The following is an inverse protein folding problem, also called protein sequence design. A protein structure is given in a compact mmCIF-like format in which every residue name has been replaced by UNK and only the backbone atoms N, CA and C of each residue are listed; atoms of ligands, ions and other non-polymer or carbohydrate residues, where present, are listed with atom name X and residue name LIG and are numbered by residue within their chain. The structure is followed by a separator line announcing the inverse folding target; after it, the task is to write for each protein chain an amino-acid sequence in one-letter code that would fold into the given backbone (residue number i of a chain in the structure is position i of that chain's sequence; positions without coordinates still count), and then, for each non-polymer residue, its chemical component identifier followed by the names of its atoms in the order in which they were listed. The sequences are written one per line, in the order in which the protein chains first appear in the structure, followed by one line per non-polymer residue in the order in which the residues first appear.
data_IF_819107456391
#
_entry.id   IF_819107456391
#
_cell.length_a   1.000
_cell.length_b   1.000
_cell.length_c   1.000
_cell.angle_alpha   90.00
_cell.angle_beta   90.00
_cell.angle_gamma   90.00
#
_symmetry.space_group_name_H-M   'P 1'
#
loop_
_entity.id
_entity.type
_entity.pdbx_description
1 polymer ?
#
# COMPACT_ATOMS: atom_id res chain seq x y z
N UNK A 1 46.26 0.87 -31.17
CA UNK A 1 45.62 -0.63 -30.91
C UNK A 1 46.01 -0.71 -30.06
N UNK A 2 45.90 -1.47 -28.88
CA UNK A 2 46.42 -2.54 -28.00
C UNK A 2 44.77 -3.50 -27.88
N UNK A 3 45.68 -4.67 -27.41
CA UNK A 3 44.72 -5.61 -27.34
C UNK A 3 43.93 -5.80 -26.68
N UNK A 4 42.53 -6.08 -26.86
CA UNK A 4 42.01 -7.19 -25.79
C UNK A 4 41.80 -8.05 -25.50
N UNK A 5 42.33 -8.44 -24.76
CA UNK A 5 42.37 -10.11 -23.88
C UNK A 5 40.67 -10.24 -23.85
N UNK A 6 40.78 -11.59 -23.51
CA UNK A 6 38.90 -11.88 -23.39
C UNK A 6 38.97 -12.03 -21.49
N UNK A 7 37.96 -11.48 -20.43
CA UNK A 7 37.84 -11.81 -19.76
C UNK A 7 37.37 -13.59 -19.56
N UNK A 8 38.29 -13.90 -18.41
CA UNK A 8 38.09 -15.05 -17.86
C UNK A 8 36.65 -15.22 -17.22
N UNK A 9 35.79 -16.72 -17.22
CA UNK A 9 34.55 -16.80 -16.68
C UNK A 9 34.73 -17.05 -14.84
N UNK A 10 34.36 -16.26 -14.17
CA UNK A 10 33.71 -16.30 -12.87
C UNK A 10 33.12 -17.37 -12.66
N UNK A 11 33.75 -18.18 -11.41
CA UNK A 11 33.44 -19.22 -10.96
C UNK A 11 33.07 -18.66 -9.31
N UNK A 12 31.70 -19.30 -8.71
CA UNK A 12 31.61 -19.07 -7.47
C UNK A 12 32.17 -20.00 -6.52
N UNK A 13 33.26 -19.02 -5.59
CA UNK A 13 33.36 -20.25 -4.53
C UNK A 13 32.47 -20.75 -3.86
N UNK A 14 32.41 -22.28 -3.57
CA UNK A 14 31.87 -22.88 -2.74
C UNK A 14 32.38 -23.04 -1.18
N UNK A 15 31.75 -22.34 -0.46
CA UNK A 15 31.63 -22.47 0.83
C UNK A 15 30.64 -22.96 1.34
N UNK A 16 30.93 -23.70 2.86
CA UNK A 16 30.36 -24.87 3.38
C UNK A 16 29.35 -23.88 3.49
N UNK A 17 27.64 -24.73 3.39
CA UNK A 17 26.41 -24.12 3.53
C UNK A 17 26.21 -24.62 5.14
N UNK A 18 25.91 -24.13 5.89
CA UNK A 18 25.76 -24.39 7.54
C UNK A 18 24.09 -25.72 7.29
N UNK A 19 23.85 -26.70 7.64
CA UNK A 19 23.60 -27.64 7.27
C UNK A 19 22.22 -27.29 8.03
N UNK A 20 20.86 -27.92 7.70
CA UNK A 20 19.53 -27.63 7.76
C UNK A 20 19.52 -27.71 9.64
N UNK A 21 19.22 -26.68 10.16
CA UNK A 21 18.64 -26.32 11.18
C UNK A 21 17.25 -27.12 11.88
N UNK A 22 16.88 -28.07 12.54
CA UNK A 22 15.90 -29.04 12.97
C UNK A 22 14.51 -28.45 12.44
N UNK A 23 14.44 -28.90 11.32
CA UNK A 23 13.20 -29.02 11.26
C UNK A 23 12.13 -29.24 11.87
N UNK A 24 11.20 -28.10 12.45
CA UNK A 24 9.95 -28.60 13.38
C UNK A 24 8.74 -28.95 12.74
N UNK A 25 8.81 -30.27 13.72
CA UNK A 25 7.83 -31.49 12.98
C UNK A 25 6.55 -30.95 11.89
N UNK A 26 6.81 -31.37 10.44
CA UNK A 26 4.87 -30.96 9.81
C UNK A 26 4.36 -31.67 10.59
N UNK A 27 3.00 -30.99 11.21
CA UNK A 27 1.89 -31.28 11.13
C UNK A 27 1.79 -32.15 10.01
N UNK A 28 0.78 -33.73 10.74
CA UNK A 28 -0.22 -34.17 9.62
C UNK A 28 -1.26 -33.66 9.10
N UNK A 29 -1.72 -33.87 7.68
CA UNK A 29 -2.61 -33.12 6.99
C UNK A 29 -3.74 -33.58 7.75
N UNK A 30 -4.66 -33.02 7.90
CA UNK A 30 -5.89 -33.22 8.82
C UNK A 30 -6.54 -32.93 10.04
N UNK A 31 -5.48 -32.56 10.84
CA UNK A 31 -5.96 -31.52 12.17
C UNK A 31 -6.32 -30.58 12.09
N UNK A 32 -7.19 -30.20 12.41
CA UNK A 32 -8.11 -29.09 12.97
C UNK A 32 -6.92 -27.98 13.83
N UNK A 33 -5.96 -27.17 13.06
CA UNK A 33 -5.59 -26.26 13.37
C UNK A 33 -6.31 -24.82 14.50
N UNK A 34 -5.54 -25.05 15.93
CA UNK A 34 -6.02 -24.16 16.26
C UNK A 34 -5.72 -22.61 16.30
N UNK A 35 -6.90 -21.72 16.32
CA UNK A 35 -6.76 -20.66 15.60
C UNK A 35 -5.99 -19.51 17.00
N UNK A 36 -5.47 -18.87 16.43
CA UNK A 36 -4.24 -18.26 17.17
C UNK A 36 -5.00 -16.59 17.50
N UNK A 37 -5.23 -16.36 18.45
CA UNK A 37 -5.36 -14.85 18.64
C UNK A 37 -4.50 -13.91 18.72
N UNK A 38 -4.31 -13.26 17.73
CA UNK A 38 -3.17 -12.23 17.75
C UNK A 38 -2.78 -11.06 19.15
N UNK A 39 -3.86 -10.97 20.19
CA UNK A 39 -4.34 -10.14 20.96
C UNK A 39 -3.33 -11.41 22.39
N UNK A 40 -3.61 -12.53 22.11
CA UNK A 40 -2.83 -13.46 23.09
C UNK A 40 -1.48 -13.65 22.90
N UNK A 41 -0.81 -13.07 21.31
CA UNK A 41 0.54 -13.14 21.37
C UNK A 41 1.12 -12.07 21.84
N UNK A 42 0.26 -10.47 21.59
CA UNK A 42 1.12 -9.55 21.84
C UNK A 42 -0.35 -8.46 22.08
N UNK A 43 -0.82 -8.02 23.47
CA UNK A 43 -1.72 -7.28 23.53
C UNK A 43 -1.84 -6.33 23.25
N UNK A 44 -0.38 -5.43 22.96
CA UNK A 44 -0.37 -4.16 22.05
C UNK A 44 0.05 -4.32 20.48
N UNK A 45 -0.78 -5.40 20.20
CA UNK A 45 -0.95 -5.79 18.39
C UNK A 45 -1.13 -4.82 17.35
N UNK A 46 -2.34 -3.85 18.32
CA UNK A 46 -3.21 -3.15 17.62
C UNK A 46 -2.56 -1.90 17.15
N UNK A 47 -1.71 -1.62 18.21
CA UNK A 47 -0.92 -0.30 17.77
C UNK A 47 0.88 -0.50 17.29
N UNK A 48 1.35 -1.63 17.56
CA UNK A 48 2.86 -1.80 17.59
C UNK A 48 2.48 -3.65 17.14
N UNK A 49 2.17 -4.00 15.77
CA UNK A 49 2.27 -5.12 15.49
C UNK A 49 3.78 -6.08 15.15
N UNK A 50 4.30 -5.77 14.97
CA UNK A 50 6.23 -6.20 14.59
C UNK A 50 6.22 -7.50 15.80
N UNK A 51 6.49 -6.67 17.13
CA UNK A 51 6.59 -8.21 18.13
C UNK A 51 6.11 -8.97 18.01
N UNK A 52 4.55 -9.00 17.75
CA UNK A 52 3.74 -10.13 17.78
C UNK A 52 3.81 -11.08 15.99
N UNK A 53 4.61 -9.90 14.98
CA UNK A 53 4.69 -11.01 13.83
C UNK A 53 6.19 -11.38 13.75
N UNK A 54 7.37 -10.92 14.38
CA UNK A 54 8.45 -11.36 14.70
C UNK A 54 8.25 -13.25 15.75
N UNK A 55 7.16 -13.00 16.55
CA UNK A 55 6.70 -14.10 17.64
C UNK A 55 6.29 -15.02 16.42
N UNK A 56 5.07 -14.67 15.12
CA UNK A 56 4.86 -15.89 14.64
C UNK A 56 5.98 -16.48 13.63
N UNK A 57 6.57 -15.15 13.05
CA UNK A 57 7.71 -15.68 12.34
C UNK A 57 8.26 -16.87 12.68
N UNK A 58 9.00 -16.72 13.87
CA UNK A 58 10.09 -17.60 14.47
C UNK A 58 8.85 -19.04 14.43
N UNK A 59 8.03 -19.41 14.42
CA UNK A 59 7.22 -20.70 14.55
C UNK A 59 6.69 -21.09 13.60
N UNK A 60 6.83 -20.29 12.43
CA UNK A 60 6.67 -20.81 10.69
C UNK A 60 6.00 -19.78 10.23
N UNK A 61 5.54 -19.82 8.51
CA UNK A 61 5.26 -18.56 7.79
C UNK A 61 4.07 -18.91 7.57
N UNK A 62 2.95 -19.36 7.99
CA UNK A 62 1.20 -19.45 8.35
C UNK A 62 1.00 -20.03 9.48
N UNK A 63 0.20 -19.00 9.39
CA UNK A 63 -0.76 -19.30 10.90
C UNK A 63 -2.09 -19.21 10.92
N UNK A 64 -3.27 -19.89 11.58
CA UNK A 64 -4.48 -19.73 11.21
C UNK A 64 -4.88 -18.51 12.74
N UNK A 65 -5.15 -17.37 12.59
CA UNK A 65 -5.49 -16.32 13.19
C UNK A 65 -6.95 -15.82 13.47
N UNK A 66 -7.50 -15.19 14.52
CA UNK A 66 -8.78 -15.09 14.94
C UNK A 66 -9.10 -13.56 14.42
N UNK A 67 -9.86 -13.42 14.21
CA UNK A 67 -10.36 -11.51 14.46
C UNK A 67 -11.27 -11.06 15.18
N UNK A 68 -10.84 -9.77 15.49
CA UNK A 68 -11.92 -9.33 16.63
C UNK A 68 -13.56 -9.63 16.50
N UNK A 69 -14.06 -10.29 15.19
CA UNK A 69 -15.43 -10.37 15.14
C UNK A 69 -16.09 -12.23 15.14
N UNK A 70 -14.87 -13.09 15.33
CA UNK A 70 -14.89 -14.05 15.22
C UNK A 70 -14.36 -14.63 13.87
N UNK A 71 -14.36 -14.00 13.23
CA UNK A 71 -13.02 -14.63 11.81
C UNK A 71 -12.34 -15.51 12.20
N UNK A 72 -12.00 -16.16 11.29
CA UNK A 72 -10.55 -17.10 10.71
C UNK A 72 -10.25 -16.72 9.79
N UNK A 73 -8.63 -16.41 9.55
CA UNK A 73 -7.70 -16.11 8.58
C UNK A 73 -6.23 -16.46 8.65
N UNK A 74 -6.18 -16.91 7.29
CA UNK A 74 -4.26 -17.49 7.36
C UNK A 74 -3.65 -16.09 7.08
N UNK A 75 -2.82 -16.20 8.15
CA UNK A 75 -2.06 -15.35 7.98
C UNK A 75 -0.53 -16.00 7.35
N UNK A 76 0.08 -15.11 6.34
CA UNK A 76 1.19 -15.58 6.10
C UNK A 76 2.45 -14.02 6.37
N UNK A 77 3.50 -14.64 7.18
CA UNK A 77 4.41 -13.87 7.39
C UNK A 77 5.88 -14.09 7.11
N UNK A 78 7.05 -13.29 7.36
CA UNK A 78 7.81 -13.43 6.55
C UNK A 78 8.08 -13.35 4.58
N UNK A 79 8.96 -13.18 4.75
CA UNK A 79 9.36 -12.12 2.89
C UNK A 79 9.00 -13.39 1.99
N UNK A 80 10.29 -14.05 1.70
CA UNK A 80 9.62 -15.17 1.09
C UNK A 80 7.94 -16.18 0.96
N UNK A 81 7.56 -16.29 1.94
CA UNK A 81 6.25 -16.69 1.93
C UNK A 81 5.03 -15.91 1.44
N UNK A 82 5.48 -14.19 2.09
CA UNK A 82 4.71 -13.40 1.67
C UNK A 82 5.13 -13.37 -0.13
N UNK A 83 5.80 -13.22 -0.36
CA UNK A 83 6.35 -13.17 -1.86
C UNK A 83 5.13 -14.73 -2.73
N UNK A 84 5.77 -15.40 -1.91
CA UNK A 84 4.77 -17.10 -3.00
C UNK A 84 3.33 -16.85 -2.74
N UNK A 85 2.87 -16.44 -1.72
CA UNK A 85 1.62 -15.82 -1.28
C UNK A 85 1.00 -14.74 -2.35
N UNK A 86 1.47 -13.93 -2.91
CA UNK A 86 1.15 -12.56 -3.39
C UNK A 86 1.29 -13.48 -5.12
N UNK A 87 2.15 -14.22 -5.68
CA UNK A 87 2.15 -14.63 -6.89
C UNK A 87 1.50 -15.69 -6.72
N UNK A 88 0.68 -16.52 -6.12
CA UNK A 88 0.14 -18.07 -6.39
C UNK A 88 -1.21 -17.61 -7.05
N UNK A 89 -1.14 -18.15 -7.81
CA UNK A 89 -2.60 -18.49 -8.91
C UNK A 89 -3.52 -19.02 -8.11
N UNK A 90 -3.63 -20.20 -7.25
CA UNK A 90 -4.50 -20.53 -5.77
C UNK A 90 -5.06 -19.57 -5.17
N UNK A 91 -4.44 -18.27 -5.13
CA UNK A 91 -4.93 -17.37 -4.67
C UNK A 91 -5.78 -16.46 -4.58
N UNK A 92 -7.08 -16.27 -5.41
CA UNK A 92 -7.55 -14.93 -5.95
C UNK A 92 -7.75 -14.01 -5.03
N UNK A 93 -8.09 -12.89 -5.78
CA UNK A 93 -8.58 -11.85 -5.92
C UNK A 93 -10.19 -11.87 -6.47
N UNK A 94 -10.79 -12.19 -7.29
CA UNK A 94 -11.97 -12.55 -7.51
C UNK A 94 -13.00 -12.81 -6.72
N UNK A 95 -13.63 -12.45 -5.65
CA UNK A 95 -14.26 -12.22 -4.50
C UNK A 95 -15.68 -12.88 -4.61
N UNK A 96 -16.04 -12.18 -6.05
CA UNK A 96 -17.17 -12.61 -7.56
C UNK A 96 -17.56 -13.78 -7.46
N UNK A 97 -16.71 -14.29 -8.03
CA UNK A 97 -16.50 -15.73 -8.60
C UNK A 97 -16.34 -16.79 -7.02
N UNK A 98 -15.78 -16.28 -6.31
CA UNK A 98 -14.80 -17.39 -4.89
C UNK A 98 -15.25 -16.49 -3.53
N UNK A 99 -15.99 -16.01 -3.42
CA UNK A 99 -16.49 -15.34 -2.29
C UNK A 99 -17.21 -16.50 -1.68
N UNK A 100 -17.84 -17.15 -2.07
CA UNK A 100 -19.47 -18.18 -1.70
C UNK A 100 -18.31 -19.55 -1.57
N UNK A 101 -17.19 -19.91 -1.59
CA UNK A 101 -16.70 -20.99 -1.22
C UNK A 101 -15.45 -20.52 0.27
N UNK A 102 -15.79 -18.80 0.50
CA UNK A 102 -14.84 -18.56 1.75
C UNK A 102 -15.32 -19.32 2.83
N UNK A 103 -14.45 -19.22 3.80
CA UNK A 103 -14.63 -20.05 5.09
C UNK A 103 -13.96 -19.49 6.17
N UNK A 104 -14.48 -19.15 7.04
CA UNK A 104 -13.85 -18.21 8.75
C UNK A 104 -14.31 -17.09 8.45
N UNK A 105 -15.42 -16.51 7.48
CA UNK A 105 -16.04 -15.66 8.14
C UNK A 105 -17.67 -15.70 8.21
N UNK A 106 -17.72 -14.65 9.02
CA UNK A 106 -19.38 -15.01 8.79
C UNK A 106 -20.15 -14.98 7.53
N UNK A 107 -20.24 -14.16 7.02
CA UNK A 107 -20.68 -13.76 5.64
C UNK A 107 -19.31 -13.15 4.57
N UNK A 108 -19.41 -13.87 3.39
CA UNK A 108 -18.74 -12.64 2.34
C UNK A 108 -18.99 -11.37 2.04
N UNK A 109 -18.01 -10.67 1.78
CA UNK A 109 -18.05 -9.07 1.39
C UNK A 109 -19.03 -8.97 0.65
N UNK A 110 -19.74 -7.94 0.31
CA UNK A 110 -20.60 -7.49 -0.67
C UNK A 110 -19.62 -7.25 -1.67
N UNK A 111 -19.86 -8.12 -2.83
CA UNK A 111 -18.76 -7.84 -4.29
C UNK A 111 -20.12 -7.52 -5.26
N UNK A 112 -21.32 -7.46 -5.24
CA UNK A 112 -21.98 -7.05 -6.33
C UNK A 112 -22.55 -5.84 -6.50
N UNK A 113 -22.17 -5.26 -7.69
CA UNK A 113 -22.90 -3.33 -7.64
C UNK A 113 -22.08 -2.40 -8.03
N UNK A 114 -22.30 -1.76 -8.43
CA UNK A 114 -21.59 -0.52 -9.28
C UNK A 114 -20.24 -0.35 -8.36
N UNK A 115 -19.12 -0.06 -9.20
CA UNK A 115 -17.96 0.27 -8.34
C UNK A 115 -16.89 -1.29 -7.92
N UNK A 116 -17.14 -2.21 -7.89
CA UNK A 116 -16.89 -3.56 -7.93
C UNK A 116 -15.89 -4.24 -9.34
N UNK A 117 -16.26 -3.70 -10.45
CA UNK A 117 -15.84 -4.21 -11.88
C UNK A 117 -14.36 -4.09 -12.29
N UNK A 118 -13.17 -3.49 -11.31
CA UNK A 118 -12.16 -2.99 -11.06
C UNK A 118 -10.91 -4.22 -11.22
N UNK A 119 -10.17 -3.66 -11.34
CA UNK A 119 -8.48 -4.55 -11.84
C UNK A 119 -8.29 -4.81 -9.98
N UNK A 120 -8.57 -4.40 -8.87
CA UNK A 120 -8.18 -5.32 -7.87
C UNK A 120 -9.42 -6.33 -7.21
N UNK A 121 -9.89 -6.61 -7.43
CA UNK A 121 -10.94 -7.38 -7.53
C UNK A 121 -11.28 -8.56 -8.51
N UNK A 122 -10.26 -8.84 -9.31
CA UNK A 122 -10.19 -9.60 -10.63
C UNK A 122 -8.72 -9.91 -10.26
N UNK A 123 -8.79 -11.35 -11.59
CA UNK A 123 -7.61 -11.95 -11.69
C UNK A 123 -7.49 -12.65 -12.99
N UNK A 124 -5.78 -12.47 -13.48
CA UNK A 124 -6.13 -12.72 -14.80
C UNK A 124 -6.84 -14.38 -15.78
N UNK A 125 -7.71 -13.93 -16.51
CA UNK A 125 -7.04 -12.72 -17.58
C UNK A 125 -7.90 -11.81 -17.55
N UNK A 126 -8.78 -11.42 -16.76
CA UNK A 126 -9.65 -10.30 -16.64
C UNK A 126 -8.72 -9.09 -15.94
N UNK A 127 -7.99 -9.31 -15.04
CA UNK A 127 -6.93 -8.35 -14.45
C UNK A 127 -6.16 -8.46 -15.39
N UNK A 128 -5.46 -8.79 -16.04
CA UNK A 128 -4.29 -8.48 -17.44
C UNK A 128 -5.09 -6.86 -18.16
N UNK A 129 -6.21 -7.79 -18.82
CA UNK A 129 -6.81 -6.62 -19.83
C UNK A 129 -7.06 -5.54 -18.87
N UNK A 130 -7.69 -5.29 -17.82
CA UNK A 130 -7.98 -4.28 -17.27
C UNK A 130 -6.71 -2.97 -16.64
N UNK A 131 -5.54 -3.89 -16.12
CA UNK A 131 -4.77 -3.27 -16.08
C UNK A 131 -3.76 -2.67 -16.56
N UNK A 132 -3.42 -3.52 -18.09
CA UNK A 132 -3.03 -3.25 -19.56
C UNK A 132 -3.63 -1.90 -19.66
N UNK A 133 -4.67 -1.87 -19.93
CA UNK A 133 -5.55 -0.07 -20.16
C UNK A 133 -5.25 0.69 -19.49
N UNK A 134 -5.25 0.76 -17.97
CA UNK A 134 -5.20 1.58 -16.85
C UNK A 134 -3.35 1.91 -16.87
N UNK A 135 -2.95 0.91 -17.07
CA UNK A 135 -1.08 1.36 -17.72
C UNK A 135 -0.94 2.24 -18.38
N UNK A 136 -1.62 2.48 -19.07
CA UNK A 136 -0.88 3.24 -20.29
C UNK A 136 -1.47 4.63 -19.91
N UNK A 137 -1.99 4.91 -18.82
CA UNK A 137 -2.23 6.10 -18.38
C UNK A 137 -0.96 6.50 -16.98
N UNK A 138 -0.80 5.46 -16.75
CA UNK A 138 0.27 5.40 -15.49
C UNK A 138 1.63 5.73 -15.91
N UNK A 139 2.21 6.27 -17.00
CA UNK A 139 3.51 6.05 -17.44
C UNK A 139 4.48 7.13 -16.69
N UNK A 140 5.73 6.56 -16.60
CA UNK A 140 6.84 7.32 -15.85
C UNK A 140 6.73 8.69 -16.30
N UNK A 141 6.38 9.38 -17.59
CA UNK A 141 6.45 10.12 -18.22
C UNK A 141 5.37 11.60 -17.38
N UNK A 142 4.14 10.80 -17.76
CA UNK A 142 3.18 11.46 -16.77
C UNK A 142 3.18 11.66 -15.88
N UNK A 143 3.45 10.86 -14.77
CA UNK A 143 3.77 10.59 -13.26
C UNK A 143 5.02 11.88 -12.90
N UNK A 144 5.78 11.70 -13.84
CA UNK A 144 7.09 12.86 -13.53
C UNK A 144 6.40 14.60 -14.27
N UNK A 145 5.27 14.23 -15.21
CA UNK A 145 4.79 15.36 -15.34
C UNK A 145 3.97 16.28 -14.20
N UNK A 146 3.63 15.53 -13.22
CA UNK A 146 3.42 16.08 -12.39
C UNK A 146 4.00 16.65 -10.80
N UNK A 147 5.15 16.39 -11.10
CA UNK A 147 6.17 16.52 -10.29
C UNK A 147 5.74 18.79 -9.70
N UNK A 148 5.94 19.81 -11.05
CA UNK A 148 6.02 20.76 -10.66
C UNK A 148 4.54 21.51 -10.08
N UNK A 149 3.43 20.51 -10.09
CA UNK A 149 1.97 20.58 -9.70
C UNK A 149 2.02 20.12 -8.29
N UNK A 150 2.85 18.95 -8.08
CA UNK A 150 2.88 18.62 -6.64
C UNK A 150 3.71 18.93 -5.74
N UNK A 151 4.46 20.03 -6.29
CA UNK A 151 5.37 20.78 -5.45
C UNK A 151 4.80 22.40 -5.31
N UNK A 152 3.87 22.88 -6.26
CA UNK A 152 3.10 24.24 -5.88
C UNK A 152 1.75 23.77 -4.76
N UNK A 153 1.28 22.46 -5.32
CA UNK A 153 0.34 22.17 -3.34
C UNK A 153 1.17 21.86 -2.50
N UNK A 154 2.22 21.34 -2.74
CA UNK A 154 2.83 21.55 -1.51
C UNK A 154 3.50 22.70 -0.69
N UNK A 155 3.91 23.95 -1.26
CA UNK A 155 3.88 25.15 -1.40
C UNK A 155 3.05 25.88 -0.52
N UNK A 156 2.09 25.85 -1.13
CA UNK A 156 1.07 26.47 -0.59
C UNK A 156 0.17 26.11 0.54
N UNK A 157 0.29 24.80 0.95
CA UNK A 157 -0.13 24.23 1.63
C UNK A 157 0.92 24.35 3.57
N UNK A 158 2.10 24.63 2.93
CA UNK A 158 3.19 24.73 3.70
C UNK A 158 3.14 26.57 4.04
N UNK A 159 2.42 27.28 3.35
CA UNK A 159 2.44 28.50 3.40
C UNK A 159 1.13 28.77 4.17
N UNK A 160 -0.18 27.94 3.95
CA UNK A 160 -0.81 28.35 5.14
C UNK A 160 -0.36 27.33 6.49
N UNK A 161 0.00 26.53 6.73
CA UNK A 161 0.37 25.67 7.66
C UNK A 161 1.41 26.71 8.77
N UNK A 162 2.18 27.82 7.74
CA UNK A 162 3.35 28.26 8.67
C UNK A 162 2.64 29.86 9.08
N UNK A 163 1.43 30.46 8.35
CA UNK A 163 0.78 31.14 8.78
C UNK A 163 0.26 31.19 10.25
N UNK A 164 0.06 29.89 10.82
CA UNK A 164 -0.25 29.73 11.73
C UNK A 164 0.07 30.46 13.01
N UNK A 165 -0.90 31.42 13.77
CA UNK A 165 0.22 32.19 14.84
C UNK A 165 0.37 31.92 15.81
N UNK A 166 0.10 30.66 16.55
CA UNK A 166 0.49 29.65 17.65
C UNK A 166 1.71 29.01 17.14
N UNK A 167 1.71 29.14 15.57
CA UNK A 167 3.25 27.78 15.12
C UNK A 167 3.13 26.57 15.47
N UNK A 168 1.72 26.20 15.51
CA UNK A 168 0.93 24.47 15.59
C UNK A 168 0.50 24.22 14.99
N UNK A 169 0.64 22.39 14.13
CA UNK A 169 -0.58 22.00 13.90
C UNK A 169 0.24 20.83 13.68
N UNK A 170 -1.40 19.90 12.94
CA UNK A 170 -1.41 18.63 13.07
C UNK A 170 -1.03 18.34 11.23
N UNK A 171 0.32 17.50 10.82
CA UNK A 171 0.57 17.01 9.72
C UNK A 171 -0.21 16.53 8.92
N UNK A 172 -1.18 15.88 9.18
CA UNK A 172 -2.22 14.81 8.75
C UNK A 172 -3.26 15.58 7.97
N UNK A 173 -3.56 16.63 9.08
CA UNK A 173 -4.72 17.74 8.33
C UNK A 173 -3.72 19.02 7.80
N UNK A 174 -3.20 19.37 8.04
CA UNK A 174 -2.78 21.00 7.39
C UNK A 174 -2.16 20.30 5.83
N UNK A 175 -1.49 19.01 5.98
CA UNK A 175 -0.13 18.76 5.00
C UNK A 175 -1.24 17.26 3.91
N UNK A 176 -0.73 16.05 4.61
CA UNK A 176 -0.45 14.71 3.81
C UNK A 176 -2.06 14.86 3.17
N UNK A 177 -3.09 15.17 3.95
CA UNK A 177 -4.28 14.96 3.87
C UNK A 177 -4.96 15.37 2.58
N UNK A 178 -4.92 17.07 2.53
CA UNK A 178 -5.55 17.81 1.97
C UNK A 178 -4.90 17.99 0.69
N UNK A 179 -3.43 18.00 0.27
CA UNK A 179 -2.34 17.35 -0.93
C UNK A 179 -2.52 16.15 -1.46
N UNK A 180 -2.88 15.05 -0.98
CA UNK A 180 -3.50 14.01 -1.56
C UNK A 180 -5.16 14.05 -2.03
N UNK A 181 -5.89 14.88 -1.34
CA UNK A 181 -7.31 14.55 -1.75
C UNK A 181 -7.37 15.44 -2.95
N UNK A 182 -6.86 16.55 -2.92
CA UNK A 182 -6.49 17.58 -4.45
C UNK A 182 -5.74 16.82 -5.82
N UNK A 183 -4.54 16.21 -5.45
CA UNK A 183 -3.88 15.33 -6.67
C UNK A 183 -4.81 14.48 -7.00
N UNK A 184 -5.57 13.36 -6.02
CA UNK A 184 -6.75 12.73 -6.56
C UNK A 184 -7.53 13.30 -7.12
N UNK A 185 -8.32 14.30 -6.88
CA UNK A 185 -9.61 15.07 -7.59
C UNK A 185 -9.12 15.34 -8.82
N UNK A 186 -7.53 16.42 -8.82
CA UNK A 186 -6.96 16.93 -9.95
C UNK A 186 -6.96 15.77 -11.12
N UNK A 187 -6.20 14.49 -10.82
CA UNK A 187 -6.22 13.46 -11.19
C UNK A 187 -7.39 12.79 -11.95
N UNK A 188 -8.73 12.52 -11.54
CA UNK A 188 -9.39 12.30 -11.96
C UNK A 188 -10.73 13.41 -12.81
N UNK A 189 -10.10 14.87 -12.65
CA UNK A 189 -10.46 16.38 -13.05
C UNK A 189 -12.18 15.97 -12.61
N UNK A 190 -11.92 16.37 -11.17
CA UNK A 190 -12.67 16.40 -10.40
C UNK A 190 -12.91 17.96 -9.83
N UNK A 191 -14.02 18.80 -9.88
CA UNK A 191 -14.49 20.01 -9.58
C UNK A 191 -13.89 20.57 -8.51
N UNK A 192 -13.29 21.41 -7.89
CA UNK A 192 -13.10 21.99 -6.26
C UNK A 192 -14.32 22.18 -5.63
N UNK A 193 -15.31 22.28 -6.23
CA UNK A 193 -16.83 22.44 -5.12
C UNK A 193 -17.51 20.91 -4.91
N UNK A 194 -16.71 19.98 -5.24
CA UNK A 194 -16.88 18.41 -4.79
C UNK A 194 -15.75 17.70 -4.15
N UNK A 195 -15.20 18.34 -3.60
CA UNK A 195 -13.77 17.80 -2.99
C UNK A 195 -14.37 17.64 -1.38
N UNK A 196 -15.34 17.90 -0.39
CA UNK A 196 -15.56 17.95 0.63
C UNK A 196 -16.47 16.83 0.61
N UNK A 197 -17.66 16.38 -0.26
CA UNK A 197 -18.19 15.27 -0.30
C UNK A 197 -17.27 14.32 -0.82
N UNK A 198 -16.36 14.36 -1.62
CA UNK A 198 -15.26 13.60 -2.35
C UNK A 198 -14.39 12.62 -0.67
N UNK A 199 -14.11 13.86 0.51
CA UNK A 199 -13.10 13.05 1.26
C UNK A 199 -14.40 12.50 2.19
N UNK A 200 -15.74 12.94 2.27
CA UNK A 200 -16.79 11.95 3.30
C UNK A 200 -16.83 10.72 2.36
N UNK A 201 -16.81 10.49 1.39
CA UNK A 201 -17.19 8.65 0.86
C UNK A 201 -15.79 8.14 0.89
N UNK A 202 -14.37 8.51 0.61
CA UNK A 202 -13.37 8.18 0.75
C UNK A 202 -13.03 8.04 1.97
N UNK A 203 -13.09 8.73 3.25
CA UNK A 203 -12.94 7.99 4.68
C UNK A 203 -13.45 7.10 5.10
N UNK A 204 -14.92 7.03 4.56
CA UNK A 204 -16.34 6.42 5.11
C UNK A 204 -15.96 4.45 4.17
N UNK A 205 -15.70 4.70 2.80
CA UNK A 205 -15.24 3.58 2.20
C UNK A 205 -13.49 2.70 2.69
N UNK A 206 -12.55 3.71 2.99
CA UNK A 206 -11.47 3.43 3.34
C UNK A 206 -11.62 2.93 4.43
N UNK A 207 -12.20 3.46 5.71
CA UNK A 207 -12.10 2.94 7.22
C UNK A 207 -13.57 3.32 7.74
N UNK A 208 -14.21 2.48 7.16
CA UNK A 208 -16.19 2.22 7.50
C UNK A 208 -16.01 2.24 9.05
N UNK A 209 -16.90 3.16 9.66
CA UNK A 209 -17.24 3.42 10.65
C UNK A 209 -18.81 2.28 11.49
N UNK A 210 -19.60 1.79 9.82
CA UNK A 210 -20.16 0.52 9.86
C UNK A 210 -20.52 0.12 8.59
N UNK A 211 -20.37 -0.84 7.98
CA UNK A 211 -20.95 -1.20 6.97
C UNK A 211 -21.99 -1.03 6.72
N UNK A 212 -22.90 -0.10 7.27
CA UNK A 212 -23.66 0.35 6.42
C UNK A 212 -23.65 1.54 6.15
N UNK A 213 -22.76 2.86 6.59
CA UNK A 213 -22.26 3.65 6.41
C UNK A 213 -21.05 3.53 5.00
N UNK A 214 -20.19 2.45 4.96
CA UNK A 214 -19.58 1.96 3.87
C UNK A 214 -20.73 2.28 2.93
N UNK A 215 -21.85 1.44 2.77
CA UNK A 215 -22.75 1.25 1.64
C UNK A 215 -23.15 2.23 1.26
N UNK A 216 -23.99 3.15 2.21
CA UNK A 216 -24.41 4.84 2.22
C UNK A 216 -23.36 5.59 1.16
N UNK A 217 -21.93 5.38 1.65
CA UNK A 217 -21.09 6.21 0.92
C UNK A 217 -20.94 5.68 -0.25
N UNK A 218 -20.61 4.51 -0.77
CA UNK A 218 -20.65 3.86 -1.76
C UNK A 218 -22.16 4.28 -2.56
N UNK A 219 -22.90 4.04 -2.32
CA UNK A 219 -24.58 4.99 -3.30
C UNK A 219 -24.72 5.77 -3.73
N UNK A 220 -23.70 6.84 -3.10
CA UNK A 220 -23.89 8.21 -3.32
C UNK A 220 -22.41 8.53 -4.43
N UNK A 221 -21.30 7.98 -4.00
CA UNK A 221 -20.50 7.90 -4.67
C UNK A 221 -20.47 8.02 -6.25
N UNK A 222 -21.28 6.65 -6.32
CA UNK A 222 -21.42 6.02 -7.56
C UNK A 222 -22.07 6.70 -8.62
N UNK A 223 -23.01 7.40 -7.94
CA UNK A 223 -23.78 8.13 -9.26
C UNK A 223 -23.30 9.56 -9.88
N UNK A 224 -22.54 10.35 -8.79
CA UNK A 224 -21.68 11.24 -9.08
C UNK A 224 -21.03 10.87 -9.85
N UNK A 225 -19.75 9.64 -9.66
CA UNK A 225 -18.70 9.38 -10.78
C UNK A 225 -19.27 8.98 -11.90
N UNK A 226 -20.80 8.88 -12.04
CA UNK A 226 -21.42 8.10 -13.11
C UNK A 226 -21.66 9.19 -13.84
N UNK A 227 -22.33 10.68 -13.62
CA UNK A 227 -22.54 11.61 -14.12
C UNK A 227 -21.36 12.42 -14.54
N UNK A 228 -20.01 12.58 -13.71
CA UNK A 228 -18.65 13.04 -14.21
C UNK A 228 -18.42 12.00 -15.32
N UNK A 229 -18.42 11.06 -15.67
CA UNK A 229 -17.86 10.14 -16.80
C UNK A 229 -18.33 10.66 -17.92
N UNK A 230 -20.14 10.65 -17.98
CA UNK A 230 -20.67 11.14 -18.85
C UNK A 230 -20.44 12.72 -19.26
N UNK A 231 -20.08 13.45 -18.38
CA UNK A 231 -19.81 15.03 -18.51
C UNK A 231 -18.33 14.57 -18.83
N UNK A 232 -17.48 13.66 -18.98
CA UNK A 232 -16.42 13.89 -19.62
C UNK A 232 -16.18 13.14 -20.95
N UNK A 233 -17.21 12.52 -21.07
CA UNK A 233 -17.42 12.38 -22.92
C UNK A 233 -17.46 13.13 -23.67
N UNK A 234 -19.17 14.09 -23.03
CA UNK A 234 -19.46 15.57 -23.31
C UNK A 234 -17.84 16.46 -24.21
N UNK A 235 -17.42 16.66 -22.89
CA UNK A 235 -16.03 17.25 -22.86
C UNK A 235 -14.71 17.03 -22.24
N UNK A 236 -13.88 16.25 -22.85
CA UNK A 236 -12.86 15.36 -22.35
C UNK A 236 -12.08 16.69 -21.98
N UNK A 237 -11.07 16.86 -20.51
CA UNK A 237 -10.17 17.24 -20.10
C UNK A 237 -8.54 16.66 -20.84
N UNK A 238 -7.66 17.62 -19.92
CA UNK A 238 -6.57 16.86 -19.65
C UNK A 238 -6.18 16.26 -18.58
N UNK A 239 -7.09 15.24 -18.32
CA UNK A 239 -6.89 14.40 -17.09
C UNK A 239 -7.07 12.89 -17.11
N UNK A 240 -6.63 12.07 -16.22
CA UNK A 240 -6.61 10.56 -15.93
C UNK A 240 -8.11 10.11 -16.32
N UNK A 241 -9.51 10.44 -15.79
CA UNK A 241 -10.51 9.84 -16.09
C UNK A 241 -11.03 10.26 -17.99
N UNK A 242 -11.10 11.12 -17.97
CA UNK A 242 -10.61 11.67 -19.57
C UNK A 242 -10.12 10.33 -20.77
N UNK A 243 -8.70 10.56 -20.13
CA UNK A 243 -7.97 9.65 -21.02
C UNK A 243 -8.50 8.42 -20.59
N UNK A 244 -8.83 7.51 -20.17
CA UNK A 244 -9.26 6.57 -19.32
C UNK A 244 -10.70 5.78 -20.49
N UNK A 245 -11.11 7.00 -20.70
CA UNK A 245 -13.03 6.78 -21.10
C UNK A 245 -11.81 6.53 -22.80
N UNK A 246 -10.93 7.17 -23.65
CA UNK A 246 -10.56 7.16 -24.65
C UNK A 246 -9.65 6.04 -25.06
N UNK A 247 -8.99 5.41 -23.84
CA UNK A 247 -8.19 4.53 -24.07
C UNK A 247 -8.49 3.26 -24.51
N UNK A 248 -7.94 2.56 -25.76
CA UNK A 248 -8.04 1.85 -26.89
C UNK A 248 -6.78 0.84 -26.66
N UNK A 249 -7.15 -0.32 -26.53
CA UNK A 249 -5.59 -1.23 -26.90
C UNK A 249 -5.43 -1.74 -28.17
N UNK A 250 -4.56 -2.42 -28.94
CA UNK A 250 -3.87 -2.62 -30.47
C UNK A 250 -4.70 -3.37 -30.52
N UNK A 251 -5.66 -3.97 -30.07
CA UNK A 251 -6.80 -5.04 -30.53
C UNK A 251 -8.21 -4.41 -30.41
N UNK A 252 -8.64 -2.93 -30.13
CA UNK A 252 -9.39 -2.32 -30.17
C UNK A 252 -10.23 -2.41 -28.92
N UNK A 253 -9.93 -3.26 -28.09
CA UNK A 253 -10.36 -3.14 -26.53
C UNK A 253 -9.92 -2.31 -25.72
N UNK A 254 -11.74 -1.68 -24.92
CA UNK A 254 -11.81 -0.64 -24.18
C UNK A 254 -12.03 -0.59 -22.99
N UNK A 255 -12.45 0.08 -21.65
CA UNK A 255 -13.37 -0.48 -20.44
C UNK A 255 -14.60 -0.66 -21.16
N UNK A 256 -15.47 -0.82 -20.44
CA UNK A 256 -16.73 -0.98 -20.36
C UNK A 256 -17.51 -0.01 -19.37
N UNK A 257 -18.66 0.81 -19.40
CA UNK A 257 -19.34 1.48 -18.27
C UNK A 257 -18.96 0.93 -16.82
N UNK A 258 -19.34 -0.39 -16.87
CA UNK A 258 -19.51 -0.74 -15.65
C UNK A 258 -17.57 -0.79 -14.98
N UNK A 259 -17.15 -0.87 -15.64
CA UNK A 259 -15.25 -1.00 -15.43
C UNK A 259 -14.64 0.29 -15.71
N UNK A 260 -15.34 1.23 -16.61
CA UNK A 260 -14.56 2.47 -16.32
C UNK A 260 -14.89 3.05 -14.88
N UNK A 261 -16.55 3.14 -14.67
CA UNK A 261 -17.13 3.61 -13.35
C UNK A 261 -16.36 2.90 -12.23
N UNK A 262 -16.19 1.93 -12.00
CA UNK A 262 -15.46 0.77 -11.15
C UNK A 262 -14.04 1.25 -11.22
N UNK A 263 -13.24 1.56 -12.31
CA UNK A 263 -12.04 1.66 -12.17
C UNK A 263 -12.10 3.25 -11.62
N UNK A 264 -12.76 4.31 -11.93
CA UNK A 264 -12.54 5.90 -11.46
C UNK A 264 -12.70 5.37 -9.81
N UNK A 265 -13.77 4.84 -9.39
CA UNK A 265 -13.83 4.87 -7.90
C UNK A 265 -12.65 3.71 -7.49
N UNK A 266 -12.22 2.91 -7.93
CA UNK A 266 -10.82 2.10 -7.68
C UNK A 266 -9.71 3.62 -7.29
N UNK A 267 -9.49 3.77 -8.30
CA UNK A 267 -8.43 5.34 -8.26
C UNK A 267 -8.78 6.06 -7.04
N UNK A 268 -10.07 6.63 -6.95
CA UNK A 268 -10.03 7.35 -5.81
C UNK A 268 -10.02 6.89 -4.34
N UNK A 269 -10.51 5.67 -4.22
CA UNK A 269 -10.21 5.41 -2.72
C UNK A 269 -8.67 4.77 -2.81
N UNK A 270 -8.00 3.75 -3.50
CA UNK A 270 -7.05 3.76 -2.87
C UNK A 270 -5.38 4.37 -2.99
N UNK A 271 -5.67 5.41 -3.74
CA UNK A 271 -5.17 6.64 -3.23
C UNK A 271 -4.72 7.27 -2.03
N UNK A 272 -6.01 7.35 -1.58
CA UNK A 272 -6.20 8.13 -0.26
C UNK A 272 -5.71 8.41 1.04
N UNK A 273 -6.46 6.85 1.62
CA UNK A 273 -5.20 6.71 2.72
C UNK A 273 -4.45 6.40 2.89
N UNK A 274 -3.66 5.05 1.64
CA UNK A 274 -2.24 4.43 1.80
C UNK A 274 -0.95 6.02 1.73
N UNK A 275 -1.29 6.97 1.46
CA UNK A 275 -0.56 7.84 0.83
C UNK A 275 -0.49 8.94 2.38
N UNK A 276 -1.43 9.17 2.81
CA UNK A 276 -1.22 9.91 4.27
C UNK A 276 -0.86 9.31 4.98
N UNK A 277 -0.94 7.64 5.48
CA UNK A 277 -0.67 7.00 6.57
C UNK A 277 1.51 7.37 5.63
N UNK A 278 1.51 7.06 4.78
CA UNK A 278 2.79 7.32 4.44
C UNK A 278 3.64 8.27 4.85
N UNK A 279 3.06 9.27 4.23
CA UNK A 279 3.77 10.48 5.23
C UNK A 279 3.65 10.57 6.25
N UNK A 280 2.36 10.19 7.38
CA UNK A 280 2.70 10.23 8.88
C UNK A 280 3.26 9.61 9.35
N UNK A 281 3.55 8.31 8.99
CA UNK A 281 4.10 7.19 9.21
C UNK A 281 5.99 7.84 9.02
N UNK A 282 6.27 8.17 7.81
CA UNK A 282 7.32 8.37 7.60
C UNK A 282 8.18 9.23 8.34
N UNK A 283 7.33 10.51 8.79
CA UNK A 283 7.53 11.78 9.53
C UNK A 283 7.71 11.18 11.05
N UNK A 284 7.07 10.47 11.73
CA UNK A 284 7.08 9.77 12.59
C UNK A 284 8.34 9.27 12.93
N UNK A 285 8.43 8.15 11.76
CA UNK A 285 10.20 7.67 11.82
C UNK A 285 11.15 8.32 12.06
N UNK A 286 10.82 9.71 11.22
CA UNK A 286 11.79 10.15 10.93
C UNK A 286 12.55 11.44 12.78
N UNK A 287 10.97 11.87 12.85
CA UNK A 287 11.25 11.76 14.69
C UNK A 287 11.50 11.22 15.77
N UNK A 288 11.29 9.97 15.71
CA UNK A 288 11.76 8.74 16.55
C UNK A 288 13.05 8.28 16.26
N UNK A 289 13.85 8.42 15.02
CA UNK A 289 15.31 8.82 14.92
C UNK A 289 15.96 10.07 14.67
N UNK A 290 16.42 10.98 15.58
CA UNK A 290 16.65 12.52 15.55
C UNK A 290 18.15 12.33 14.83
N UNK A 291 19.41 11.32 14.64
CA UNK A 291 20.27 11.22 14.11
C UNK A 291 19.89 10.95 12.25
N UNK A 292 19.03 10.37 12.31
CA UNK A 292 18.75 9.98 10.56
C UNK A 292 17.64 11.44 10.44
N UNK A 293 16.49 12.16 10.88
CA UNK A 293 16.15 13.41 10.68
C UNK A 293 17.60 14.86 10.57
N UNK A 294 18.44 14.36 11.10
CA UNK A 294 19.81 15.27 11.71
C UNK A 294 20.37 15.40 10.05
N UNK A 295 20.59 13.63 9.55
CA UNK A 295 21.26 13.77 7.91
C UNK A 295 20.42 14.08 6.91
N UNK A 296 19.21 13.55 6.91
CA UNK A 296 18.48 14.22 6.10
C UNK A 296 18.35 15.52 5.83
N UNK A 297 18.07 16.39 7.51
CA UNK A 297 18.23 17.96 7.30
C UNK A 297 19.48 18.41 6.26
N UNK A 298 20.77 18.05 6.92
CA UNK A 298 22.21 18.12 6.14
C UNK A 298 22.10 18.18 4.59
N UNK A 299 21.62 17.33 4.10
CA UNK A 299 21.26 16.86 2.65
C UNK A 299 20.14 16.32 2.22
N UNK A 300 19.02 16.84 2.17
CA UNK A 300 17.77 16.43 1.47
C UNK A 300 17.63 15.98 0.06
N UNK A 301 18.62 16.79 -0.84
CA UNK A 301 18.59 16.54 -2.44
C UNK A 301 19.21 15.04 -2.36
N UNK A 302 20.65 14.72 -1.88
CA UNK A 302 20.85 13.36 -2.29
C UNK A 302 19.74 12.42 -1.36
N UNK A 303 19.64 12.77 -0.03
CA UNK A 303 19.63 11.48 0.37
C UNK A 303 17.80 11.48 0.50
N UNK A 304 16.93 11.79 -0.04
CA UNK A 304 15.69 12.19 0.38
C UNK A 304 14.93 10.70 -0.71
N UNK A 305 15.35 10.46 -1.53
CA UNK A 305 15.16 9.24 -2.42
C UNK A 305 15.29 8.04 -1.64
N UNK A 306 16.28 8.36 -0.93
CA UNK A 306 16.71 6.76 0.41
C UNK A 306 15.41 6.50 0.88
N UNK A 307 15.63 7.85 1.74
CA UNK A 307 14.38 7.95 2.73
C UNK A 307 12.98 7.86 2.89
N UNK A 308 12.75 8.03 1.64
CA UNK A 308 11.35 7.34 1.29
C UNK A 308 11.15 5.71 0.78
N UNK A 309 12.25 5.03 0.21
CA UNK A 309 12.60 3.88 0.54
C UNK A 309 12.44 3.54 1.44
N UNK A 310 13.11 3.77 2.44
CA UNK A 310 13.30 3.42 3.77
C UNK A 310 11.97 4.01 4.66
N UNK A 311 11.53 4.44 4.83
CA UNK A 311 10.12 4.81 5.23
C UNK A 311 9.53 3.87 4.93
N UNK A 312 9.18 3.73 3.44
CA UNK A 312 8.13 3.00 3.19
C UNK A 312 8.47 1.27 3.58
N UNK A 313 9.65 0.84 3.55
CA UNK A 313 9.78 0.05 4.02
C UNK A 313 9.98 -0.39 5.59
N UNK A 314 10.14 0.57 6.47
CA UNK A 314 10.57 0.35 8.15
C UNK A 314 9.14 0.61 8.64
N UNK A 315 7.77 1.37 8.13
CA UNK A 315 6.73 1.08 8.41
C UNK A 315 5.61 1.75 7.06
N UNK A 316 5.55 0.17 6.63
CA UNK A 316 4.79 -0.22 5.41
C UNK A 316 3.10 0.66 5.06
N UNK A 317 2.63 1.24 4.75
CA UNK A 317 1.44 2.09 4.69
C UNK A 317 0.51 1.43 4.64
N UNK A 318 0.78 0.16 4.09
CA UNK A 318 -0.90 -0.68 4.10
C UNK A 318 -0.12 -2.14 4.76
N UNK A 319 -0.47 -2.39 6.26
CA UNK A 319 0.35 -3.24 6.64
C UNK A 319 0.15 -4.84 6.43
N UNK A 320 -1.05 -4.73 5.45
CA UNK A 320 -1.19 -6.36 5.06
C UNK A 320 -1.59 -5.94 3.53
N UNK A 321 -1.86 -7.29 2.54
CA UNK A 321 -1.78 -7.11 1.51
C UNK A 321 -4.01 -7.47 1.52
N UNK A 322 -4.41 -6.64 0.85
CA UNK A 322 -6.32 -7.09 0.49
C UNK A 322 -6.07 -8.47 0.44
N UNK A 323 -7.33 -9.25 1.39
CA UNK A 323 -7.15 -10.45 1.40
C UNK A 323 -7.76 -11.36 0.19
N UNK A 324 -7.47 -12.56 0.42
CA UNK A 324 -7.37 -13.88 -1.10
C UNK A 324 -8.28 -14.69 -0.44
N UNK A 325 -8.81 -15.39 -1.29
CA UNK A 325 -9.58 -16.61 -1.37
C UNK A 325 -8.67 -17.84 -2.11
N UNK A 326 -8.41 -19.14 -1.07
CA UNK A 326 -7.74 -20.05 -1.69
C UNK A 326 -8.69 -20.98 -2.10
N UNK A 327 -8.37 -20.80 -3.99
CA UNK A 327 -9.52 -21.89 -4.96
C UNK A 327 -8.89 -23.02 -4.81
N UNK A 328 -7.94 -23.79 -4.48
CA UNK A 328 -7.61 -24.64 -4.82
C UNK A 328 -6.80 -24.93 -3.10
N UNK A 329 -6.36 -26.18 -2.41
CA UNK A 329 -5.54 -25.94 -1.09
C UNK A 329 -4.22 -25.55 -1.87
N UNK A 330 -3.34 -25.19 -0.99
CA UNK A 330 -2.24 -24.25 -1.47
C UNK A 330 -1.52 -24.48 -0.54
N UNK A 331 0.12 -24.93 -0.70
CA UNK A 331 1.22 -24.95 0.21
C UNK A 331 2.07 -23.62 0.24
N UNK A 332 2.14 -23.43 0.89
CA UNK A 332 2.98 -22.32 1.74
C UNK A 332 3.81 -22.12 2.92
N UNK A 333 5.16 -22.21 2.18
CA UNK A 333 6.39 -22.68 3.75
C UNK A 333 5.75 -24.22 4.79
N UNK A 334 5.46 -25.14 3.77
CA UNK A 334 5.14 -26.24 4.33
C UNK A 334 3.48 -26.32 4.65
N UNK A 335 2.87 -25.72 4.43
CA UNK A 335 1.85 -25.23 5.91
C UNK A 335 0.77 -25.32 4.29
N UNK A 336 0.13 -26.66 4.71
CA UNK A 336 -1.48 -26.52 3.47
C UNK A 336 -2.66 -25.32 3.73
N UNK A 337 -2.79 -24.78 3.44
CA UNK A 337 -4.23 -23.44 3.41
C UNK A 337 -5.28 -24.35 2.66
N UNK A 338 -6.58 -24.60 2.86
CA UNK A 338 -7.83 -25.46 2.53
C UNK A 338 -8.29 -24.80 1.11
N UNK A 339 -9.03 -25.15 0.73
CA UNK A 339 -9.74 -24.56 -0.27
C UNK A 339 -10.61 -23.83 0.25
N UNK A 340 -10.74 -22.79 -0.11
CA UNK A 340 -11.91 -21.39 0.69
C UNK A 340 -11.36 -20.77 1.86
N UNK A 341 -10.00 -20.68 2.22
CA UNK A 341 -9.25 -20.18 3.34
C UNK A 341 -8.97 -19.16 3.09
N UNK A 342 -9.61 -17.77 3.76
CA UNK A 342 -9.22 -16.49 3.42
C UNK A 342 -7.64 -16.65 4.00
N UNK A 343 -6.88 -15.83 2.91
CA UNK A 343 -5.83 -15.10 3.34
C UNK A 343 -5.31 -13.75 3.28
N UNK A 344 -4.80 -13.46 4.20
CA UNK A 344 -4.00 -11.92 5.25
C UNK A 344 -2.85 -12.63 4.28
N UNK A 345 -1.67 -11.29 3.91
CA UNK A 345 -0.29 -11.85 3.72
C UNK A 345 0.34 -9.71 4.43
N UNK A 346 1.02 -10.39 5.12
CA UNK A 346 1.81 -9.39 6.19
C UNK A 346 2.78 -8.45 5.54
N UNK A 347 2.35 -7.70 4.83
CA UNK A 347 3.74 -7.26 3.83
C UNK A 347 4.59 -6.37 4.92
N UNK A 348 4.12 -5.26 6.10
CA UNK A 348 4.95 -4.89 7.26
C UNK A 348 5.84 -5.66 7.79
N UNK A 349 5.19 -7.12 8.13
CA UNK A 349 6.27 -8.02 8.60
C UNK A 349 7.10 -8.17 7.85
N UNK A 350 7.06 -8.71 6.17
CA UNK A 350 7.88 -9.18 5.01
C UNK A 350 8.80 -8.26 5.26
N UNK A 351 8.75 -6.98 5.37
CA UNK A 351 9.62 -5.72 5.26
C UNK A 351 10.38 -5.58 6.25
N UNK A 352 9.97 -6.39 7.59
CA UNK A 352 11.02 -6.08 8.91
C UNK A 352 11.53 -7.79 9.04
N UNK A 353 11.38 -8.79 7.92
CA UNK A 353 12.26 -10.15 7.85
C UNK A 353 13.73 -9.87 7.58
N UNK A 354 14.67 -10.30 8.83
CA UNK A 354 15.72 -10.70 8.89
C UNK A 354 16.31 -11.33 7.99
N UNK A 355 15.58 -12.24 7.36
CA UNK A 355 16.23 -13.02 6.69
C UNK A 355 16.70 -12.34 4.77
N UNK A 356 15.58 -11.20 4.81
CA UNK A 356 15.59 -10.28 3.51
C UNK A 356 16.48 -9.23 4.25
N UNK A 357 16.20 -8.53 5.00
CA UNK A 357 17.13 -7.43 5.33
C UNK A 357 18.06 -7.18 7.00
N UNK A 358 19.08 -6.77 6.42
CA UNK A 358 19.86 -6.76 7.32
C UNK A 358 19.61 -5.59 8.56
N UNK A 359 19.54 -5.89 10.10
CA UNK A 359 19.12 -5.20 11.19
C UNK A 359 17.75 -4.41 10.12
N UNK A 360 16.83 -5.20 10.47
CA UNK A 360 15.37 -4.98 9.49
C UNK A 360 14.31 -3.68 10.58
N UNK A 361 15.23 -3.68 12.13
CA UNK A 361 14.37 -3.03 13.04
C UNK A 361 15.00 -1.47 12.73
N UNK A 362 16.48 -1.48 12.45
CA UNK A 362 16.69 0.10 12.37
C UNK A 362 16.50 1.08 10.97
N UNK A 363 16.06 2.03 11.32
CA UNK A 363 15.60 2.74 10.53
C UNK A 363 16.53 3.68 10.10
N UNK A 364 17.23 3.40 8.29
CA UNK A 364 18.50 3.85 7.94
C UNK A 364 18.40 4.58 6.79
N UNK A 365 17.94 5.61 6.57
CA UNK A 365 18.05 6.18 5.26
C UNK A 365 19.37 5.96 4.45
N UNK A 366 19.98 5.62 4.38
CA UNK A 366 21.56 5.50 3.82
C UNK A 366 21.31 4.05 3.60
N UNK A 367 20.45 3.19 3.95
CA UNK A 367 20.42 1.90 3.70
C UNK A 367 20.88 1.65 1.75
N UNK A 368 21.68 0.99 1.93
CA UNK A 368 22.11 0.55 0.36
C UNK A 368 21.21 0.35 -0.32
N UNK A 369 21.05 0.77 -1.73
CA UNK A 369 20.03 0.72 -2.71
C UNK A 369 19.66 -0.90 -2.90
N UNK A 370 20.54 -2.09 -2.78
CA UNK A 370 20.81 -3.42 -2.94
C UNK A 370 20.05 -3.77 -1.70
N UNK A 371 19.94 -3.44 -0.45
CA UNK A 371 18.98 -4.15 0.33
C UNK A 371 17.82 -3.29 0.85
N UNK A 372 17.41 -2.25 0.54
CA UNK A 372 16.13 -1.35 0.06
C UNK A 372 15.31 -1.63 -0.28
N UNK A 373 15.90 -1.94 -1.73
CA UNK A 373 14.98 -2.40 -2.90
C UNK A 373 14.46 -3.94 -2.77
N UNK A 374 13.18 -4.00 -3.76
CA UNK A 374 12.32 -5.15 -3.16
C UNK A 374 11.12 -5.26 -1.63
N UNK A 375 11.19 -4.14 -0.68
CA UNK A 375 10.41 -4.65 0.01
C UNK A 375 9.05 -4.19 -0.05
N UNK A 376 8.13 -4.86 0.11
CA UNK A 376 6.33 -5.08 -0.19
C UNK A 376 5.57 -4.20 -0.15
N UNK A 377 6.19 -2.96 0.11
CA UNK A 377 4.99 -2.00 0.64
C UNK A 377 4.01 -2.15 -0.67
N UNK A 378 4.86 -1.92 -1.63
CA UNK A 378 3.80 -1.89 -2.82
C UNK A 378 2.90 -2.89 -3.45
N UNK A 379 3.18 -4.56 -2.35
CA UNK A 379 2.65 -5.66 -2.96
C UNK A 379 3.71 -6.34 -3.90
N UNK A 380 3.44 -7.26 -4.81
CA UNK A 380 4.49 -8.15 -5.52
C UNK A 380 3.20 -8.63 -6.36
N UNK A 381 3.79 -9.32 -7.31
CA UNK A 381 3.17 -9.94 -8.76
C UNK A 381 2.26 -9.29 -9.49
N UNK A 382 1.00 -9.40 -10.18
CA UNK A 382 0.35 -8.84 -10.95
C UNK A 382 -0.63 -8.07 -10.47
N UNK A 383 -1.04 -8.11 -9.18
CA UNK A 383 -1.19 -6.32 -8.61
C UNK A 383 -0.92 -5.78 -7.53
N UNK A 384 0.69 -5.81 -8.03
CA UNK A 384 1.92 -5.03 -7.62
C UNK A 384 1.28 -3.21 -8.09
N UNK A 385 1.56 -2.63 -7.05
CA UNK A 385 0.57 -0.96 -7.09
C UNK A 385 0.85 0.02 -8.18
N UNK A 386 -0.41 0.11 -9.05
CA UNK A 386 0.29 1.27 -10.05
C UNK A 386 0.26 2.15 -9.63
N UNK A 387 -0.34 2.71 -8.57
CA UNK A 387 0.18 4.18 -8.06
C UNK A 387 1.96 4.30 -7.53
N UNK A 388 2.47 3.48 -7.40
CA UNK A 388 3.50 3.25 -6.84
C UNK A 388 4.67 4.49 -7.16
N UNK A 389 4.92 4.71 -8.75
CA UNK A 389 5.69 5.76 -9.23
C UNK A 389 4.90 6.94 -8.41
N UNK A 390 3.92 7.57 -8.22
CA UNK A 390 3.42 8.60 -8.00
C UNK A 390 3.13 8.58 -6.10
N UNK A 391 2.79 7.65 -5.40
CA UNK A 391 3.14 7.76 -4.34
C UNK A 391 5.13 8.16 -3.68
N UNK A 392 5.58 7.75 -4.30
CA UNK A 392 7.44 8.16 -4.57
C UNK A 392 7.50 9.29 -4.81
N UNK A 393 7.01 9.92 -5.70
CA UNK A 393 7.01 11.19 -6.48
C UNK A 393 6.46 12.19 -5.34
N UNK A 394 5.48 12.16 -4.57
CA UNK A 394 4.58 12.81 -3.71
C UNK A 394 5.95 12.59 -2.22
N UNK A 395 5.91 11.82 -2.00
CA UNK A 395 6.86 11.12 -0.62
C UNK A 395 7.99 12.46 -0.80
N UNK A 396 8.76 11.89 -2.11
CA UNK A 396 10.31 13.10 -2.08
C UNK A 396 10.05 14.60 -2.48
N UNK A 397 8.69 15.02 -2.84
CA UNK A 397 8.55 16.50 -2.67
C UNK A 397 7.93 16.54 -1.30
N UNK A 398 7.14 16.43 -0.49
CA UNK A 398 6.95 16.42 0.28
C UNK A 398 7.67 16.55 1.56
N UNK A 399 8.42 15.30 1.50
CA UNK A 399 9.49 15.56 2.87
C UNK A 399 10.34 16.22 2.47
N UNK A 400 10.97 16.64 1.55
CA UNK A 400 12.22 17.32 1.10
C UNK A 400 11.92 18.92 0.83
N UNK A 401 10.53 19.46 0.65
CA UNK A 401 9.82 20.64 1.04
C UNK A 401 9.85 21.14 2.53
N UNK A 402 9.07 19.99 3.39
CA UNK A 402 8.74 20.21 4.51
C UNK A 402 9.89 20.55 4.94
N UNK A 403 11.16 19.51 4.98
CA UNK A 403 12.02 19.36 5.68
C UNK A 403 13.21 21.24 5.34
N UNK A 404 13.22 21.50 4.05
CA UNK A 404 13.47 22.19 3.81
C UNK A 404 12.86 23.59 4.27
N UNK A 405 11.97 23.82 3.94
CA UNK A 405 10.99 25.07 4.52
C UNK A 405 10.87 25.02 6.27
N UNK A 406 10.71 24.18 6.70
CA UNK A 406 10.72 23.71 8.68
C UNK A 406 11.62 23.51 9.26
N UNK A 407 13.18 24.03 9.64
CA UNK A 407 14.27 23.31 9.50
C UNK A 407 14.12 23.49 11.08
N UNK A 408 13.45 24.09 11.72
CA UNK A 408 12.98 23.92 13.12
C UNK A 408 12.43 23.05 14.04
N UNK A 409 11.78 21.94 12.63
CA UNK A 409 10.03 21.50 13.16
C UNK A 409 10.24 20.47 13.95
N UNK A 410 9.68 20.34 14.99
CA UNK A 410 9.54 19.40 15.93
C UNK A 410 8.12 18.60 16.36
N UNK A 411 8.05 17.51 16.76
CA UNK A 411 6.71 16.68 17.85
C UNK A 411 6.39 18.10 18.81
N UNK A 412 5.34 18.42 18.90
CA UNK A 412 4.28 18.89 19.42
C UNK A 412 3.58 17.90 20.68
N UNK A 413 4.08 17.39 21.94
CA UNK A 413 3.90 16.33 22.33
C UNK A 413 4.46 15.00 22.31
N UNK A 414 3.75 13.85 23.11
CA UNK A 414 4.00 12.68 22.42
C UNK A 414 2.99 11.96 21.81
N UNK A 415 3.81 11.05 20.93
CA UNK A 415 2.59 10.30 19.74
C UNK A 415 2.87 8.75 20.31
N UNK A 416 1.27 8.54 20.70
CA UNK A 416 0.78 7.39 21.08
C UNK A 416 1.44 6.21 19.72
N UNK A 417 1.30 5.04 20.24
CA UNK A 417 1.27 4.19 19.26
C UNK A 417 -0.17 3.76 18.57
N UNK A 418 -0.19 4.01 17.27
CA UNK A 418 -1.47 3.89 16.72
C UNK A 418 -2.50 4.74 16.10
N UNK A 419 -1.59 6.37 16.52
CA UNK A 419 -2.43 7.34 16.71
C UNK A 419 -1.95 8.00 14.98
N UNK A 420 -2.89 8.52 14.16
CA UNK A 420 -3.08 9.19 13.27
C UNK A 420 -2.75 10.19 12.83
N UNK A 421 -2.53 10.97 14.06
CA UNK A 421 -2.21 12.43 13.85
C UNK A 421 -0.85 12.42 14.17
N UNK A 422 -0.07 13.84 13.75
CA UNK A 422 1.15 14.52 13.93
C UNK A 422 1.21 15.57 14.10
N UNK A 423 1.32 15.75 15.67
CA UNK A 423 1.07 17.39 15.67
C UNK A 423 2.67 18.08 16.17
N UNK A 424 2.79 18.74 15.55
CA UNK A 424 4.20 19.61 15.18
C UNK A 424 4.19 20.97 15.71
N UNK A 425 4.80 21.35 15.73
CA UNK A 425 5.65 22.79 15.86
C UNK A 425 6.97 23.20 15.39
N UNK A 426 6.92 24.63 15.30
CA UNK A 426 8.29 25.26 14.28
C UNK A 426 8.66 26.63 14.47
#
# INVERSE_FOLDING_TARGET
MPDTEPAEPYTPATGPHPGPGAATAAHPPGEPREAVDLLDIDPGFAADPYPAYARLRSRGPVHLVKGGGGERFWLVVGYDACRTALTSPALSRDWRRHGPIATGLPAPPPVDGPGNAHMLLRDPPDHTRLRRLAAREFTTRRVAALEPRVQRLTDALLDAMLAAPDRRADLVDALAYPLRLTVVCELLGIPDLDRDAFRGWSDEVAAPTSAEAARAAQAEAVPYLSGLVAAKRAAPGDDLLSALIHTEDEDGDRLDEDELLSMAFLLLIAGHESTVNFISKGVRALFAHPDQLALLRADPGTLVTGAVEEMLRYDAPVGTAPPRVAVAPVVIGGTVIPRGGVVLIALADADRDPGRFPAPDRFDIRRPPAERRGHLAFGHGVHHCLGAPLARLEGRVVIGTLLRRCPTLALDGFLGHGDRRVPVRW
#
